data_IF_414417772266
#
_entry.id   IF_414417772266
#
_cell.length_a   1.000
_cell.length_b   1.000
_cell.length_c   1.000
_cell.angle_alpha   90.00
_cell.angle_beta   90.00
_cell.angle_gamma   90.00
#
_symmetry.space_group_name_H-M   'P 1'
#
loop_
_entity.id
_entity.type
_entity.pdbx_description
1 polymer ?
#
# COMPACT_ATOMS: atom_id res chain seq x y z
N UNK A 1 2.28 -18.86 -2.60
CA UNK A 1 3.63 -19.34 -2.75
C UNK A 1 4.27 -17.63 -1.98
N UNK A 2 3.56 -16.66 -2.04
CA UNK A 2 3.92 -16.02 -1.19
C UNK A 2 4.50 -15.81 0.24
N UNK A 3 5.35 -15.26 0.83
CA UNK A 3 6.05 -15.05 1.66
C UNK A 3 7.19 -16.82 2.21
N UNK A 4 7.27 -17.82 1.11
CA UNK A 4 7.92 -19.30 1.20
C UNK A 4 9.36 -18.50 0.93
N UNK A 5 10.60 -18.69 1.66
CA UNK A 5 11.68 -19.42 1.31
C UNK A 5 12.13 -20.40 -0.17
N UNK A 6 12.66 -19.43 -1.12
CA UNK A 6 13.22 -20.44 -1.79
C UNK A 6 14.70 -20.23 -2.55
N UNK A 7 15.40 -21.45 -3.12
CA UNK A 7 16.48 -21.01 -3.59
C UNK A 7 16.08 -20.47 -5.22
N UNK A 8 17.05 -19.72 -5.67
CA UNK A 8 17.00 -19.15 -6.96
C UNK A 8 18.64 -19.52 -7.79
N UNK A 9 18.43 -20.33 -8.58
CA UNK A 9 19.51 -20.12 -9.77
C UNK A 9 19.86 -19.61 -10.82
N UNK A 10 20.75 -18.34 -10.98
CA UNK A 10 20.61 -17.69 -11.87
C UNK A 10 20.78 -18.09 -13.30
N UNK A 11 20.61 -17.33 -13.91
CA UNK A 11 20.39 -17.97 -15.52
C UNK A 11 20.85 -16.46 -16.08
N UNK A 12 20.46 -15.33 -16.02
CA UNK A 12 20.31 -14.39 -16.61
C UNK A 12 20.93 -13.37 -15.60
N UNK A 13 22.00 -13.11 -15.22
CA UNK A 13 22.95 -12.03 -14.45
C UNK A 13 22.23 -10.60 -14.89
N UNK A 14 21.97 -10.00 -13.75
CA UNK A 14 21.57 -8.14 -14.09
C UNK A 14 22.51 -7.47 -15.16
N UNK A 15 21.91 -6.69 -15.83
CA UNK A 15 22.28 -5.85 -16.77
C UNK A 15 22.96 -7.12 -18.21
N UNK A 16 22.35 -8.48 -18.19
CA UNK A 16 22.93 -9.47 -19.25
C UNK A 16 21.80 -8.98 -20.30
N UNK A 17 21.83 -8.85 -21.37
CA UNK A 17 20.77 -9.21 -22.97
C UNK A 17 20.34 -10.54 -23.49
N UNK A 18 19.20 -10.69 -23.67
CA UNK A 18 18.73 -11.53 -24.18
C UNK A 18 18.90 -11.17 -25.77
N UNK A 19 19.23 -12.67 -26.35
CA UNK A 19 20.03 -12.33 -28.02
C UNK A 19 19.05 -12.61 -29.18
N UNK A 20 17.62 -12.95 -28.58
CA UNK A 20 16.97 -13.14 -29.18
C UNK A 20 15.58 -11.87 -29.34
N UNK A 21 15.53 -11.76 -27.92
CA UNK A 21 14.11 -10.87 -27.65
C UNK A 21 14.68 -9.23 -27.58
N UNK A 22 16.36 -8.88 -27.26
CA UNK A 22 16.83 -7.58 -27.09
C UNK A 22 17.01 -7.37 -25.70
N UNK A 23 16.35 -7.69 -25.15
CA UNK A 23 15.44 -7.76 -23.46
C UNK A 23 16.64 -7.48 -22.43
N UNK A 24 16.87 -6.53 -21.81
CA UNK A 24 18.20 -6.38 -20.75
C UNK A 24 17.77 -6.29 -19.34
N UNK A 25 18.14 -7.66 -18.86
CA UNK A 25 17.73 -7.80 -17.49
C UNK A 25 18.14 -6.53 -16.18
N UNK A 26 16.86 -5.88 -15.96
CA UNK A 26 17.27 -4.77 -15.05
C UNK A 26 17.64 -5.55 -13.83
N UNK A 27 17.50 -6.81 -13.32
CA UNK A 27 17.58 -7.74 -12.04
C UNK A 27 18.06 -9.04 -12.32
N UNK A 28 18.75 -9.50 -11.56
CA UNK A 28 19.23 -11.06 -11.83
C UNK A 28 18.21 -11.69 -11.93
N UNK A 29 17.99 -12.86 -13.25
CA UNK A 29 16.59 -13.59 -12.95
C UNK A 29 17.60 -14.87 -13.26
N UNK A 30 16.63 -16.07 -12.73
CA UNK A 30 16.38 -17.28 -12.76
C UNK A 30 15.92 -18.38 -12.01
N UNK A 31 15.62 -19.28 -11.85
CA UNK A 31 15.33 -20.61 -12.09
C UNK A 31 15.24 -20.85 -10.60
N UNK A 32 13.79 -21.37 -10.03
CA UNK A 32 13.63 -21.59 -8.40
C UNK A 32 14.02 -23.21 -8.81
N UNK A 33 14.90 -23.74 -7.73
CA UNK A 33 14.86 -24.98 -7.44
C UNK A 33 14.04 -25.84 -6.91
N UNK A 34 13.77 -26.94 -7.60
CA UNK A 34 12.92 -27.97 -6.87
C UNK A 34 11.08 -27.40 -7.72
N UNK A 35 11.33 -26.73 -8.80
CA UNK A 35 10.05 -26.54 -9.54
C UNK A 35 10.40 -26.96 -11.31
N UNK A 36 9.34 -26.82 -11.23
CA UNK A 36 9.64 -27.16 -12.99
C UNK A 36 9.87 -25.36 -13.74
N UNK A 37 11.20 -25.20 -13.47
CA UNK A 37 11.60 -24.33 -14.37
C UNK A 37 10.87 -22.90 -14.08
N UNK A 38 10.32 -23.01 -12.83
CA UNK A 38 9.17 -21.40 -12.16
C UNK A 38 10.55 -20.38 -12.25
N UNK A 39 10.24 -19.31 -12.87
CA UNK A 39 10.74 -17.81 -13.20
C UNK A 39 11.34 -17.08 -12.13
N UNK A 40 12.22 -16.84 -11.87
CA UNK A 40 12.12 -15.69 -10.68
C UNK A 40 13.26 -14.75 -11.34
N UNK A 41 12.66 -13.58 -11.11
CA UNK A 41 13.11 -12.02 -10.58
C UNK A 41 14.39 -12.16 -9.33
N UNK A 42 15.38 -11.19 -8.92
CA UNK A 42 15.96 -11.16 -7.66
C UNK A 42 16.10 -9.75 -6.90
N UNK A 43 15.38 -9.08 -6.51
CA UNK A 43 15.59 -8.15 -6.23
C UNK A 43 16.27 -7.88 -4.83
N UNK A 44 16.66 -6.44 -4.77
CA UNK A 44 17.79 -6.29 -3.51
C UNK A 44 19.17 -6.29 -3.92
N UNK A 45 19.36 -7.04 -5.03
CA UNK A 45 20.77 -7.10 -5.31
C UNK A 45 21.54 -7.07 -6.58
N UNK A 46 22.06 -5.96 -6.56
CA UNK A 46 22.32 -4.99 -7.15
C UNK A 46 23.84 -5.48 -7.89
N UNK A 47 24.40 -6.29 -8.29
CA UNK A 47 25.65 -7.29 -8.70
C UNK A 47 25.04 -8.70 -9.25
N UNK A 48 25.96 -9.29 -9.86
CA UNK A 48 25.61 -10.08 -10.25
C UNK A 48 25.89 -11.48 -9.62
N UNK A 49 25.34 -12.45 -9.53
CA UNK A 49 25.40 -13.78 -8.03
C UNK A 49 25.04 -14.74 -8.65
N UNK A 50 25.56 -16.25 -8.71
CA UNK A 50 25.04 -17.35 -9.24
C UNK A 50 23.93 -17.97 -8.56
N UNK A 51 23.54 -17.91 -7.03
CA UNK A 51 22.62 -18.33 -6.71
C UNK A 51 22.22 -17.77 -5.46
N UNK A 52 20.97 -17.30 -5.26
CA UNK A 52 20.33 -16.65 -4.12
C UNK A 52 19.38 -17.34 -3.52
N UNK A 53 19.31 -17.08 -1.93
CA UNK A 53 18.70 -17.42 -1.27
C UNK A 53 17.49 -17.22 -0.83
N UNK A 54 16.36 -16.47 -0.53
CA UNK A 54 15.28 -15.44 -0.16
C UNK A 54 13.93 -15.97 -0.30
N UNK A 55 13.34 -14.89 -0.18
CA UNK A 55 11.60 -14.88 0.03
C UNK A 55 10.66 -14.26 -1.08
N UNK A 56 9.94 -15.05 -1.17
CA UNK A 56 8.99 -14.44 -2.32
C UNK A 56 8.31 -13.44 -2.20
N UNK A 57 8.41 -12.62 -2.27
CA UNK A 57 7.62 -10.67 -2.00
C UNK A 57 6.55 -10.81 -3.00
N UNK A 58 6.76 -11.03 -4.12
CA UNK A 58 5.97 -10.71 -5.28
C UNK A 58 5.29 -12.09 -6.59
N UNK A 59 4.36 -12.03 -6.59
CA UNK A 59 4.06 -12.94 -8.09
C UNK A 59 3.45 -12.30 -9.33
N UNK A 60 3.85 -12.21 -10.18
CA UNK A 60 3.46 -12.07 -11.51
C UNK A 60 2.68 -13.11 -12.07
N UNK A 61 1.41 -12.86 -12.62
CA UNK A 61 0.37 -14.27 -12.64
C UNK A 61 0.47 -13.60 -14.64
N UNK A 62 -0.10 -14.68 -15.12
CA UNK A 62 -0.36 -14.31 -16.59
C UNK A 62 -1.59 -15.32 -16.48
N UNK A 63 -2.68 -14.58 -16.41
CA UNK A 63 -4.18 -15.53 -16.02
C UNK A 63 -4.18 -16.03 -17.78
N UNK A 64 -3.52 -15.66 -18.80
CA UNK A 64 -4.44 -16.10 -19.97
C UNK A 64 -3.29 -17.75 -20.44
N UNK A 65 -2.06 -17.30 -19.81
CA UNK A 65 -1.32 -18.32 -20.34
C UNK A 65 -0.91 -19.51 -19.44
N UNK A 66 -1.06 -19.04 -18.60
CA UNK A 66 -1.00 -19.58 -16.95
C UNK A 66 0.72 -19.38 -16.15
N UNK A 67 1.40 -18.34 -16.86
CA UNK A 67 2.42 -18.34 -16.42
C UNK A 67 2.45 -17.55 -15.09
N UNK A 68 3.95 -17.83 -14.52
CA UNK A 68 4.09 -16.99 -13.27
C UNK A 68 5.80 -16.64 -13.26
N UNK A 69 6.23 -16.00 -12.97
CA UNK A 69 7.49 -15.05 -12.45
C UNK A 69 7.09 -14.68 -10.76
N UNK A 70 8.26 -15.32 -10.14
CA UNK A 70 8.18 -14.72 -8.77
C UNK A 70 9.21 -13.43 -8.49
N UNK A 71 9.40 -12.62 -7.85
CA UNK A 71 10.13 -11.92 -7.17
C UNK A 71 10.47 -12.02 -5.74
N UNK A 72 11.70 -12.71 -5.97
CA UNK A 72 12.54 -12.81 -4.71
C UNK A 72 13.52 -11.90 -4.06
N UNK A 73 13.39 -11.46 -2.47
CA UNK A 73 14.18 -10.49 -2.35
C UNK A 73 14.62 -11.17 -0.49
N UNK A 74 16.06 -10.08 -0.51
CA UNK A 74 16.31 -10.98 1.01
C UNK A 74 15.00 -10.68 2.22
N UNK A 75 15.59 -11.52 3.35
CA UNK A 75 14.27 -11.71 4.07
C UNK A 75 14.04 -10.72 4.99
N UNK A 76 15.13 -9.60 5.13
CA UNK A 76 15.25 -8.72 6.21
C UNK A 76 14.35 -7.07 5.00
N UNK A 77 14.47 -7.47 4.03
CA UNK A 77 14.01 -6.27 2.88
C UNK A 77 12.19 -6.49 3.05
N UNK A 78 11.76 -5.20 3.03
CA UNK A 78 10.06 -5.19 2.82
C UNK A 78 10.26 -4.39 1.13
N UNK A 79 10.01 -4.50 -0.09
CA UNK A 79 9.48 -4.12 -0.82
C UNK A 79 7.76 -3.93 -1.16
N UNK A 80 7.46 -3.41 -1.57
CA UNK A 80 5.91 -2.93 -2.38
C UNK A 80 5.83 -2.51 -3.74
N UNK A 81 4.60 -2.86 -4.38
CA UNK A 81 4.55 -2.98 -5.69
C UNK A 81 5.09 -1.38 -6.19
N UNK A 82 5.40 -0.44 -5.73
CA UNK A 82 6.29 0.45 -6.52
C UNK A 82 7.96 0.60 -6.30
N UNK A 83 8.26 0.04 -5.82
CA UNK A 83 9.93 -0.64 -5.71
C UNK A 83 10.11 -1.22 -6.96
N UNK A 84 9.16 -2.18 -6.79
CA UNK A 84 9.41 -3.45 -7.78
C UNK A 84 9.30 -2.48 -9.58
N UNK A 85 8.14 -1.34 -9.27
CA UNK A 85 8.17 -1.01 -10.79
C UNK A 85 9.18 0.16 -10.71
N UNK A 86 9.98 0.60 -9.96
CA UNK A 86 11.01 1.09 -10.38
C UNK A 86 12.41 0.33 -11.22
N UNK A 87 12.49 -0.89 -10.91
CA UNK A 87 13.41 -2.26 -11.44
C UNK A 87 12.67 -2.81 -12.73
N UNK A 88 11.28 -2.87 -12.90
CA UNK A 88 10.80 -3.42 -13.87
C UNK A 88 9.61 -2.41 -14.19
N UNK A 89 9.51 -2.62 -15.28
CA UNK A 89 8.59 -2.02 -16.39
C UNK A 89 7.35 -2.50 -16.98
N UNK A 90 6.17 -2.91 -15.66
CA UNK A 90 5.49 -3.86 -15.84
C UNK A 90 4.53 -3.95 -16.80
N UNK A 91 4.65 -2.54 -17.05
CA UNK A 91 3.03 -2.15 -18.30
C UNK A 91 3.93 -2.59 -19.93
N UNK A 92 5.19 -2.20 -19.73
CA UNK A 92 5.60 -2.54 -21.10
C UNK A 92 6.11 -3.99 -21.18
N UNK A 93 6.85 -4.57 -20.09
CA UNK A 93 7.86 -6.14 -20.06
C UNK A 93 6.82 -7.00 -20.05
N UNK A 94 5.60 -6.52 -19.46
CA UNK A 94 4.51 -7.83 -19.13
C UNK A 94 3.33 -7.22 -19.20
N UNK A 95 2.40 -6.56 -20.03
CA UNK A 95 1.54 -6.33 -20.48
C UNK A 95 0.51 -6.92 -19.93
N UNK A 96 0.28 -7.89 -19.26
CA UNK A 96 -0.76 -9.72 -19.72
C UNK A 96 -0.72 -9.56 -17.86
N UNK A 97 0.30 -9.20 -17.66
CA UNK A 97 0.25 -9.76 -16.38
C UNK A 97 0.04 -9.37 -14.97
N UNK A 98 -0.92 -9.44 -13.67
CA UNK A 98 -1.33 -9.05 -12.27
C UNK A 98 -0.25 -9.52 -11.61
N UNK A 99 -0.18 -8.40 -10.71
CA UNK A 99 1.23 -8.70 -9.31
C UNK A 99 0.21 -8.49 -8.35
N UNK A 100 0.55 -9.92 -7.50
CA UNK A 100 0.08 -9.58 -6.11
C UNK A 100 1.38 -9.59 -5.46
N UNK A 101 1.55 -8.29 -4.10
CA UNK A 101 3.09 -8.18 -3.15
C UNK A 101 2.04 -8.84 -1.90
N UNK A 102 3.46 -9.00 -1.27
CA UNK A 102 3.78 -10.08 0.13
C UNK A 102 3.47 -8.67 1.13
N UNK A 103 3.66 -7.34 0.14
CA UNK A 103 4.10 -5.88 1.23
C UNK A 103 2.76 -4.82 0.45
N UNK A 104 2.22 -4.20 0.82
CA UNK A 104 1.01 -3.55 0.98
C UNK A 104 1.45 -2.23 1.77
N UNK A 105 1.80 -0.95 1.78
CA UNK A 105 1.23 0.09 2.37
C UNK A 105 1.05 1.38 1.90
N UNK A 106 -0.55 1.80 2.13
CA UNK A 106 -1.64 2.78 1.94
C UNK A 106 -1.72 3.93 3.54
N UNK A 107 -1.53 5.17 3.16
CA UNK A 107 -1.97 6.54 3.43
C UNK A 107 -3.22 7.06 3.86
N UNK A 108 -3.52 7.59 4.71
CA UNK A 108 -4.95 8.82 4.76
C UNK A 108 -4.74 9.77 5.97
N UNK A 109 -5.55 9.97 6.51
CA UNK A 109 -5.92 10.43 7.48
C UNK A 109 -7.00 11.09 7.91
N UNK A 110 -7.43 10.85 9.61
CA UNK A 110 -8.26 11.73 9.91
C UNK A 110 -8.50 13.32 10.00
N UNK A 111 -9.44 13.09 9.40
CA UNK A 111 -9.79 14.52 8.89
C UNK A 111 -10.97 15.04 9.88
N UNK A 112 -10.69 16.14 10.13
CA UNK A 112 -11.31 17.14 11.79
C UNK A 112 -11.92 18.19 10.96
N UNK A 113 -12.70 18.88 11.17
CA UNK A 113 -13.27 19.85 11.75
C UNK A 113 -14.44 20.55 12.45
N UNK A 114 -14.60 21.58 12.96
CA UNK A 114 -15.48 22.48 13.60
C UNK A 114 -16.67 22.99 12.50
N UNK A 115 -18.06 22.13 13.16
CA UNK A 115 -19.07 22.57 12.44
C UNK A 115 -20.28 23.07 13.79
N UNK A 116 -20.37 24.09 14.19
CA UNK A 116 -21.19 24.77 14.93
C UNK A 116 -20.68 24.95 16.47
N UNK A 117 -19.59 24.91 15.83
CA UNK A 117 -19.03 24.63 17.55
C UNK A 117 -18.81 23.67 18.88
N UNK A 118 -18.52 22.44 17.53
CA UNK A 118 -18.63 21.04 18.17
C UNK A 118 -17.44 20.13 17.07
N UNK A 119 -16.69 19.93 17.56
CA UNK A 119 -15.73 19.22 16.51
C UNK A 119 -16.13 17.97 15.65
N UNK A 120 -15.94 17.81 14.58
CA UNK A 120 -16.41 16.71 14.13
C UNK A 120 -15.24 16.05 13.48
N UNK A 121 -15.68 14.61 13.28
CA UNK A 121 -14.48 13.40 12.62
C UNK A 121 -14.98 13.04 11.35
N UNK A 122 -14.75 13.12 9.94
CA UNK A 122 -14.94 12.09 8.84
C UNK A 122 -14.74 11.04 8.63
N UNK A 123 -15.82 10.54 8.58
CA UNK A 123 -15.27 8.42 8.14
C UNK A 123 -16.08 8.13 6.77
N UNK A 124 -15.62 7.61 6.40
CA UNK A 124 -16.47 7.20 4.96
C UNK A 124 -16.79 5.30 4.86
N UNK A 125 -17.89 4.66 4.51
CA UNK A 125 -17.95 3.47 4.47
C UNK A 125 -17.66 3.60 3.07
N UNK A 126 -16.55 2.29 2.85
CA UNK A 126 -16.13 1.53 1.58
C UNK A 126 -17.27 0.66 1.14
N UNK A 127 -17.50 0.87 0.18
CA UNK A 127 -18.10 0.03 -0.93
C UNK A 127 -17.89 -1.46 -1.11
N UNK A 128 -16.68 -1.63 -0.98
CA UNK A 128 -16.21 -3.31 -1.44
C UNK A 128 -16.43 -3.72 0.48
N UNK A 129 -15.93 -3.53 1.04
CA UNK A 129 -15.63 -3.61 2.38
C UNK A 129 -17.00 -3.58 3.65
N UNK A 130 -17.89 -2.66 3.47
CA UNK A 130 -19.17 -1.97 4.02
C UNK A 130 -19.19 -1.38 5.39
N UNK A 131 -17.80 -1.24 5.49
CA UNK A 131 -16.99 -0.42 6.94
C UNK A 131 -16.73 0.63 6.87
N UNK A 132 -17.11 1.26 8.05
CA UNK A 132 -16.69 3.11 7.88
C UNK A 132 -15.00 2.84 9.21
N UNK A 133 -14.33 4.02 8.28
CA UNK A 133 -13.46 4.03 8.32
C UNK A 133 -12.65 5.60 7.80
N UNK A 134 -11.32 5.84 7.96
CA UNK A 134 -10.99 7.10 7.39
C UNK A 134 -10.69 6.78 5.79
N UNK A 135 -10.68 8.23 5.20
CA UNK A 135 -9.87 8.10 3.53
C UNK A 135 -8.49 8.12 3.88
N UNK A 136 -8.33 6.86 2.83
CA UNK A 136 -6.75 6.17 2.87
C UNK A 136 -6.57 5.30 1.51
N UNK A 137 -5.62 5.67 0.77
CA UNK A 137 -5.55 4.23 -0.23
C UNK A 137 -4.05 3.83 -0.64
N UNK A 138 -3.51 3.49 -2.01
CA UNK A 138 -2.20 3.14 -1.86
C UNK A 138 -1.03 4.49 -2.27
N UNK A 139 0.27 4.11 -1.59
CA UNK A 139 1.11 4.83 -2.47
C UNK A 139 1.39 5.02 -3.35
N UNK A 140 1.15 5.77 -4.56
CA UNK A 140 2.13 6.22 -5.68
C UNK A 140 3.06 5.98 -6.19
N UNK A 141 4.04 6.18 -7.50
CA UNK A 141 5.05 6.12 -7.60
C UNK A 141 5.66 7.69 -7.41
N UNK A 142 6.93 7.75 -6.74
CA UNK A 142 6.99 9.09 -6.41
C UNK A 142 6.66 10.02 -4.95
N UNK A 143 5.43 9.34 -4.72
CA UNK A 143 4.86 10.06 -3.82
C UNK A 143 4.98 9.85 -2.45
N UNK A 144 5.41 10.66 -1.16
CA UNK A 144 6.00 10.63 0.05
C UNK A 144 4.37 10.46 0.80
N UNK A 145 4.47 9.61 1.99
CA UNK A 145 3.00 9.19 2.71
C UNK A 145 2.42 10.45 2.79
N UNK A 146 2.85 11.74 2.99
CA UNK A 146 1.75 12.79 3.56
C UNK A 146 1.18 13.31 1.64
N UNK A 147 1.89 13.26 0.93
CA UNK A 147 1.32 13.58 -0.30
C UNK A 147 0.26 12.21 -0.46
N UNK A 148 0.27 11.31 -0.32
CA UNK A 148 -0.48 10.06 -0.67
C UNK A 148 -1.80 10.45 0.33
N UNK A 149 -1.73 10.83 1.92
CA UNK A 149 -2.75 10.77 2.32
C UNK A 149 -3.18 12.07 1.82
N UNK A 150 -3.11 13.19 1.34
CA UNK A 150 -3.84 13.92 1.11
C UNK A 150 -4.10 14.01 -0.30
N UNK A 151 -3.46 13.30 -1.14
CA UNK A 151 -4.60 12.75 -2.60
C UNK A 151 -5.95 12.15 -2.19
N UNK A 152 -5.41 11.09 -1.68
CA UNK A 152 -6.46 10.17 -1.13
C UNK A 152 -7.65 10.72 -0.50
N UNK A 153 -7.47 11.79 0.63
CA UNK A 153 -8.25 12.46 1.31
C UNK A 153 -9.16 12.88 0.30
N UNK A 154 -8.88 13.98 -0.91
CA UNK A 154 -9.19 14.50 -1.70
C UNK A 154 -9.97 13.42 -2.80
N UNK A 155 -9.61 12.46 -3.54
CA UNK A 155 -9.67 11.76 -3.87
C UNK A 155 -11.43 11.07 -3.64
N UNK A 156 -11.22 10.50 -2.41
CA UNK A 156 -12.57 9.39 -2.15
C UNK A 156 -13.58 10.63 -1.40
N UNK A 157 -13.43 12.13 -1.14
CA UNK A 157 -13.92 12.64 -0.44
C UNK A 157 -14.31 14.16 -0.89
N UNK A 158 -13.69 14.54 -1.91
CA UNK A 158 -13.67 15.88 -2.16
C UNK A 158 -13.05 17.21 -1.56
N UNK A 159 -12.57 16.68 -0.60
CA UNK A 159 -12.17 17.59 0.64
C UNK A 159 -10.77 17.93 0.59
N UNK A 160 -9.91 19.02 0.44
CA UNK A 160 -9.11 19.71 0.44
C UNK A 160 -8.58 19.77 2.19
N UNK A 161 -7.46 18.36 2.31
CA UNK A 161 -7.14 18.79 3.70
C UNK A 161 -5.74 19.36 4.11
N UNK A 162 -5.62 19.63 5.20
CA UNK A 162 -4.46 20.10 5.78
C UNK A 162 -3.62 19.32 6.55
N UNK A 163 -2.82 18.53 6.55
CA UNK A 163 -2.16 17.69 7.75
C UNK A 163 -1.38 18.30 8.72
N UNK A 164 -1.94 18.16 9.88
CA UNK A 164 -1.00 18.56 10.91
C UNK A 164 0.36 18.13 11.28
N UNK A 165 1.38 19.12 11.70
CA UNK A 165 2.40 18.35 11.81
C UNK A 165 2.94 17.73 13.17
N UNK A 166 3.67 16.22 13.35
CA UNK A 166 4.01 15.78 14.48
C UNK A 166 3.07 14.87 14.75
N UNK A 167 2.13 14.33 14.11
CA UNK A 167 1.42 12.86 14.29
C UNK A 167 1.59 12.10 12.86
N UNK A 168 1.86 10.96 13.25
CA UNK A 168 1.42 9.62 12.32
C UNK A 168 1.01 8.76 13.28
N UNK A 169 0.32 7.77 12.91
CA UNK A 169 -0.09 6.58 13.70
C UNK A 169 -0.01 5.60 12.59
N UNK A 170 1.13 4.60 12.70
CA UNK A 170 0.48 3.40 12.34
C UNK A 170 0.40 2.45 12.68
N UNK A 171 -0.53 1.56 11.69
CA UNK A 171 -1.15 0.34 12.13
C UNK A 171 -0.58 -0.52 11.05
N UNK A 172 -0.34 -2.07 11.47
CA UNK A 172 0.20 -3.12 10.89
C UNK A 172 -0.74 -4.05 11.09
N UNK A 173 -0.85 -4.70 10.37
CA UNK A 173 -1.92 -6.12 10.02
C UNK A 173 -1.81 -7.03 8.76
N UNK A 174 -2.36 -7.90 8.61
CA UNK A 174 -2.10 -9.11 7.76
C UNK A 174 -3.99 -9.64 7.53
N UNK A 175 -3.75 -9.58 6.02
CA UNK A 175 -5.05 -9.54 5.12
C UNK A 175 -4.94 -11.09 4.80
N UNK A 176 -5.83 -12.01 4.88
CA UNK A 176 -6.13 -13.22 5.32
C UNK A 176 -4.77 -13.88 5.31
N UNK A 177 -4.37 -13.71 6.47
CA UNK A 177 -3.52 -14.18 6.97
C UNK A 177 -2.05 -13.87 6.02
N UNK A 178 -1.71 -13.60 4.99
CA UNK A 178 -0.78 -13.51 3.97
C UNK A 178 -0.26 -12.44 3.93
N UNK A 179 -0.80 -11.30 3.09
CA UNK A 179 -0.47 -9.59 2.70
C UNK A 179 -0.06 -9.00 3.71
N UNK A 180 0.80 -8.54 4.38
CA UNK A 180 1.76 -8.03 5.91
C UNK A 180 1.43 -6.60 5.06
N UNK A 181 0.08 -5.29 5.25
CA UNK A 181 0.29 -4.06 5.43
C UNK A 181 0.25 -3.06 6.65
N UNK A 182 0.73 -2.66 6.05
CA UNK A 182 1.17 -0.97 6.51
C UNK A 182 0.08 -0.07 6.33
N UNK A 183 -0.47 0.56 7.25
CA UNK A 183 -1.43 1.62 6.95
C UNK A 183 -0.41 2.65 7.94
N UNK A 184 -0.17 4.29 7.37
CA UNK A 184 0.47 5.31 8.22
C UNK A 184 -0.91 6.49 7.64
N UNK A 185 -1.50 6.77 9.22
CA UNK A 185 -2.35 7.33 9.26
C UNK A 185 -2.15 8.53 9.86
N UNK A 186 -2.09 10.06 8.95
CA UNK A 186 -1.73 11.08 9.56
C UNK A 186 -3.05 11.86 10.29
N UNK A 187 -3.39 13.25 10.79
CA UNK A 187 -4.39 14.08 11.48
C UNK A 187 -4.32 14.88 10.74
N UNK A 188 -5.60 15.66 10.10
CA UNK A 188 -5.24 17.26 9.11
C UNK A 188 -7.15 17.70 9.46
N UNK A 189 -6.51 18.98 9.54
CA UNK A 189 -7.71 20.50 9.05
C UNK A 189 -8.44 20.26 7.99
N UNK A 190 -9.58 20.88 8.10
CA UNK A 190 -10.25 21.61 6.11
C UNK A 190 -11.36 22.59 6.62
N UNK A 191 -11.48 23.27 5.81
CA UNK A 191 -12.01 24.17 5.90
C UNK A 191 -13.57 23.82 4.66
N UNK A 192 -12.94 23.40 4.06
CA UNK A 192 -14.25 22.77 3.11
C UNK A 192 -15.43 22.14 3.53
N UNK A 193 -16.75 22.76 3.01
CA UNK A 193 -17.87 22.48 3.59
C UNK A 193 -18.56 21.46 2.95
N UNK A 194 -18.07 21.44 1.71
CA UNK A 194 -18.92 20.23 1.08
C UNK A 194 -18.33 18.98 0.86
N UNK A 195 -18.83 17.89 0.99
CA UNK A 195 -18.07 16.53 0.88
C UNK A 195 -18.64 15.42 -0.54
N UNK A 196 -17.63 15.48 -1.16
CA UNK A 196 -18.26 14.81 -2.84
C UNK A 196 -17.43 13.60 -3.12
N UNK A 197 -18.22 12.17 -2.56
CA UNK A 197 -17.43 11.00 -2.69
C UNK A 197 -17.40 10.45 -4.02
N UNK A 198 -16.13 9.77 -3.96
CA UNK A 198 -16.09 8.96 -5.00
C UNK A 198 -17.05 7.54 -5.33
N UNK A 199 -17.98 7.45 -6.27
CA UNK A 199 -19.01 6.24 -5.95
C UNK A 199 -18.76 5.22 -6.60
N UNK A 200 -17.66 5.29 -6.84
CA UNK A 200 -16.83 3.51 -6.94
C UNK A 200 -16.80 2.70 -6.45
N UNK A 201 -15.72 3.58 -5.47
CA UNK A 201 -15.31 3.24 -3.90
C UNK A 201 -15.94 3.22 -2.80
N UNK A 202 -16.43 4.74 -2.18
CA UNK A 202 -17.10 5.16 -1.22
C UNK A 202 -18.78 4.90 -1.91
N UNK A 203 -19.29 4.39 -0.61
CA UNK A 203 -20.70 4.35 -0.68
C UNK A 203 -21.27 5.53 0.34
N UNK A 204 -20.76 6.14 1.47
CA UNK A 204 -21.12 7.11 2.29
C UNK A 204 -20.48 7.63 2.73
N UNK A 205 -20.89 8.78 3.20
CA UNK A 205 -19.79 9.11 4.01
C UNK A 205 -20.80 9.95 5.19
N UNK A 206 -20.07 10.34 6.80
CA UNK A 206 -20.53 11.03 7.80
C UNK A 206 -19.59 11.60 8.63
N UNK A 207 -20.07 12.66 9.03
CA UNK A 207 -19.51 14.00 10.38
C UNK A 207 -19.89 13.45 11.28
N UNK A 208 -19.09 13.06 12.45
CA UNK A 208 -19.62 12.37 13.93
C UNK A 208 -18.73 13.32 14.99
N UNK A 209 -18.98 13.31 15.75
CA UNK A 209 -18.33 13.84 16.86
C UNK A 209 -17.56 12.45 17.68
N UNK A 210 -16.67 12.99 18.65
CA UNK A 210 -15.10 11.86 18.43
C UNK A 210 -16.58 10.52 18.96
N UNK A 211 -16.86 10.38 20.28
CA UNK A 211 -17.79 9.64 21.08
C UNK A 211 -18.60 8.40 19.94
N UNK A 212 -19.26 9.49 19.11
CA UNK A 212 -20.31 8.53 17.96
C UNK A 212 -19.56 7.82 16.85
N UNK A 213 -18.19 8.48 16.97
CA UNK A 213 -17.40 8.23 15.28
C UNK A 213 -16.59 6.57 16.17
N UNK A 214 -15.94 6.61 17.30
CA UNK A 214 -15.50 5.45 18.01
C UNK A 214 -16.54 4.69 18.00
N UNK A 215 -17.81 5.00 18.80
CA UNK A 215 -19.08 3.67 18.71
C UNK A 215 -19.18 2.80 17.58
N UNK A 216 -19.02 3.95 15.95
CA UNK A 216 -18.92 3.64 14.78
C UNK A 216 -18.31 2.32 14.38
N UNK A 217 -16.51 3.01 14.58
CA UNK A 217 -15.69 2.14 14.19
C UNK A 217 -15.80 0.52 14.57
N UNK A 218 -15.82 -0.27 13.74
CA UNK A 218 -15.79 -1.33 14.40
C UNK A 218 -14.50 -2.15 14.59
N UNK A 219 -13.53 -1.63 13.93
CA UNK A 219 -12.46 -2.62 14.45
C UNK A 219 -11.19 -1.72 15.36
N UNK A 220 -10.55 -2.20 16.01
CA UNK A 220 -10.22 -2.01 17.23
C UNK A 220 -8.87 -1.19 16.59
N UNK A 221 -8.08 -1.34 15.56
CA UNK A 221 -7.48 -0.71 15.22
C UNK A 221 -7.51 0.47 14.48
N UNK A 222 -8.62 1.10 14.02
CA UNK A 222 -9.32 2.30 13.63
C UNK A 222 -9.74 3.12 14.93
N UNK A 223 -10.47 2.26 15.89
CA UNK A 223 -10.55 3.21 17.33
C UNK A 223 -9.44 3.48 18.04
N UNK A 224 -8.14 2.99 18.09
CA UNK A 224 -6.86 3.09 18.43
C UNK A 224 -6.26 4.41 17.83
N UNK A 225 -6.42 4.61 16.10
CA UNK A 225 -6.10 5.39 15.20
C UNK A 225 -6.76 6.65 15.88
N UNK A 226 -8.34 6.82 15.99
CA UNK A 226 -9.39 8.39 16.27
C UNK A 226 -9.00 8.25 17.74
N UNK A 227 -9.17 7.64 18.46
CA UNK A 227 -8.25 7.84 19.79
C UNK A 227 -6.94 8.91 20.21
N UNK A 228 -5.95 8.09 19.26
CA UNK A 228 -4.23 8.82 19.30
C UNK A 228 -4.24 10.52 18.63
N UNK A 229 -5.40 10.19 17.40
CA UNK A 229 -5.58 11.40 16.81
C UNK A 229 -6.28 12.69 17.79
N UNK A 230 -7.45 12.00 18.19
CA UNK A 230 -7.92 12.98 19.30
C UNK A 230 -7.51 13.55 20.58
N UNK A 231 -6.62 12.50 20.99
CA UNK A 231 -5.92 12.88 22.26
C UNK A 231 -4.50 14.09 22.16
N UNK A 232 -3.97 13.94 20.46
CA UNK A 232 -3.09 14.52 19.80
C UNK A 232 -3.37 16.06 19.73
N UNK A 233 -4.81 16.13 19.55
CA UNK A 233 -5.44 17.37 19.10
C UNK A 233 -5.79 17.96 20.31
N UNK A 234 -6.42 17.34 21.84
CA UNK A 234 -6.75 17.73 23.11
C UNK A 234 -5.38 18.22 23.62
N UNK A 235 -4.25 17.65 23.38
CA UNK A 235 -2.82 17.80 24.14
C UNK A 235 -2.38 19.15 22.92
N UNK A 236 -2.20 19.54 21.94
CA UNK A 236 -1.82 20.43 21.34
C UNK A 236 -2.72 21.78 21.13
N UNK A 237 -3.71 22.09 21.59
CA UNK A 237 -5.03 22.61 21.94
C UNK A 237 -5.72 23.09 19.89
N UNK A 238 -5.66 21.96 19.79
CA UNK A 238 -6.38 22.32 18.07
C UNK A 238 -8.01 22.51 18.84
N UNK A 239 -8.28 21.88 19.26
CA UNK A 239 -9.74 21.18 19.90
C UNK A 239 -9.86 21.55 21.25
#
# INVERSE_FOLDING_TARGET
MLGKYVRVRVVKPIGSTNDVTGYTYPLNYGTVYNTDNQGAFIMGIHHPVNNFDGRVIAILSDRKNGKYIWIVAPKSTRFIINDIREYIDLEKDFPSYKIECLYESSCGAVVFRDIRGEIKYLLIKNRRSAHWGFPKGHIEQGETKQETAIREVLEETGIHVKLLDGFECVSKYKIQNKIEKNVSIFVGTTQDTNTSIQTEEIEDFIWLTYDRALSLLKFENDKNIITSAHDFLNQNNYI
#
